data_IF_403935912692
#
_entry.id   IF_403935912692
#
_cell.length_a   1.000
_cell.length_b   1.000
_cell.length_c   1.000
_cell.angle_alpha   90.00
_cell.angle_beta   90.00
_cell.angle_gamma   90.00
#
_symmetry.space_group_name_H-M   'P 1'
#
loop_
_entity.id
_entity.type
_entity.pdbx_description
1 polymer ?
#
# COMPACT_ATOMS: atom_id res chain seq x y z
N UNK A 1 35.81 -18.72 -5.27
CA UNK A 1 34.57 -19.66 -5.36
C UNK A 1 33.42 -18.50 -5.43
N UNK A 2 32.74 -18.56 -6.67
CA UNK A 2 31.69 -17.94 -6.67
C UNK A 2 30.27 -18.03 -5.60
N UNK A 3 30.26 -17.68 -4.77
CA UNK A 3 28.97 -17.51 -3.91
C UNK A 3 27.37 -17.19 -4.58
N UNK A 4 27.19 -18.31 -5.11
CA UNK A 4 25.81 -18.01 -5.48
C UNK A 4 24.95 -17.16 -4.62
N UNK A 5 24.41 -16.59 -4.81
CA UNK A 5 23.56 -15.68 -3.54
C UNK A 5 21.89 -16.52 -4.16
N UNK A 6 21.28 -16.87 -2.85
CA UNK A 6 20.15 -17.61 -2.60
C UNK A 6 18.64 -16.25 -3.09
N UNK A 7 17.73 -17.05 -3.42
CA UNK A 7 16.52 -16.02 -4.04
C UNK A 7 15.90 -15.40 -2.81
N UNK A 8 15.99 -15.66 -1.43
CA UNK A 8 16.20 -15.08 -0.48
C UNK A 8 16.58 -13.90 -0.57
N UNK A 9 18.05 -14.01 -0.24
CA UNK A 9 18.75 -12.64 -0.62
C UNK A 9 18.43 -11.69 -1.19
N UNK A 10 18.36 -12.59 -2.53
CA UNK A 10 17.97 -11.34 -3.79
C UNK A 10 16.23 -10.89 -3.78
N UNK A 11 15.90 -11.40 -2.58
CA UNK A 11 14.20 -10.69 -2.64
C UNK A 11 14.47 -9.64 -1.78
N UNK A 12 15.46 -9.91 -0.55
CA UNK A 12 15.24 -9.03 0.40
C UNK A 12 15.98 -7.48 -0.09
N UNK A 13 17.51 -7.87 -1.01
CA UNK A 13 18.13 -6.17 -1.84
C UNK A 13 16.99 -5.55 -2.75
N UNK A 14 16.08 -6.44 -3.21
CA UNK A 14 15.11 -5.79 -4.08
C UNK A 14 13.50 -5.23 -3.68
N UNK A 15 13.01 -5.67 -2.35
CA UNK A 15 11.55 -5.71 -1.84
C UNK A 15 11.48 -4.12 -1.86
N UNK A 16 12.36 -3.47 -1.24
CA UNK A 16 11.64 -1.74 -1.42
C UNK A 16 11.76 -1.45 -2.24
N UNK A 17 12.74 -1.32 -3.82
CA UNK A 17 12.85 -1.01 -4.98
C UNK A 17 11.73 -1.41 -5.96
N UNK A 18 11.41 -3.24 -5.82
CA UNK A 18 10.17 -3.25 -6.39
C UNK A 18 9.25 -3.05 -6.04
N UNK A 19 8.74 -2.58 -4.49
CA UNK A 19 7.75 -1.40 -3.92
C UNK A 19 7.76 -0.20 -4.35
N UNK A 20 8.71 0.48 -4.80
CA UNK A 20 8.36 1.57 -5.10
C UNK A 20 8.19 1.70 -7.01
N UNK A 21 9.22 1.08 -8.05
CA UNK A 21 8.95 0.67 -9.28
C UNK A 21 8.74 -1.06 -9.32
N UNK A 22 7.67 -1.22 -9.55
CA UNK A 22 7.81 -3.21 -9.83
C UNK A 22 7.87 -3.19 -11.28
N UNK A 23 8.58 -2.10 -12.23
CA UNK A 23 8.79 -2.40 -13.71
C UNK A 23 9.88 -3.32 -13.64
N UNK A 24 10.80 -2.85 -12.78
CA UNK A 24 12.30 -3.40 -12.65
C UNK A 24 12.21 -4.80 -13.30
N UNK A 25 12.91 -4.87 -14.24
CA UNK A 25 12.82 -5.90 -14.97
C UNK A 25 14.16 -7.27 -14.27
N UNK A 26 13.87 -8.74 -14.29
CA UNK A 26 14.88 -9.24 -13.64
C UNK A 26 15.80 -9.12 -14.51
N UNK A 27 16.52 -8.86 -15.54
CA UNK A 27 17.44 -8.30 -15.87
C UNK A 27 18.07 -7.02 -15.35
N UNK A 28 17.42 -6.34 -15.22
CA UNK A 28 17.94 -4.89 -14.43
C UNK A 28 18.27 -5.38 -13.21
N UNK A 29 18.12 -6.17 -13.04
CA UNK A 29 18.19 -7.08 -11.15
C UNK A 29 19.79 -7.49 -11.37
N UNK A 30 19.63 -8.34 -12.84
CA UNK A 30 21.12 -8.99 -13.03
C UNK A 30 22.62 -8.02 -13.06
N UNK A 31 21.86 -7.41 -13.61
CA UNK A 31 23.17 -6.48 -13.89
C UNK A 31 23.22 -5.61 -12.97
N UNK A 32 22.54 -5.07 -12.13
CA UNK A 32 22.48 -4.22 -11.01
C UNK A 32 23.02 -5.33 -9.65
N UNK A 33 23.15 -6.02 -9.73
CA UNK A 33 23.72 -6.89 -8.73
C UNK A 33 25.22 -7.66 -9.12
N UNK A 34 25.38 -7.25 -10.21
CA UNK A 34 27.14 -7.32 -11.04
C UNK A 34 27.67 -5.98 -10.57
N UNK A 35 27.14 -4.96 -10.89
CA UNK A 35 27.32 -3.48 -10.63
C UNK A 35 27.50 -3.20 -9.59
N UNK A 36 26.63 -3.01 -8.48
CA UNK A 36 27.01 -3.07 -7.17
C UNK A 36 27.54 -4.05 -6.27
N UNK A 37 28.21 -5.02 -6.58
CA UNK A 37 28.36 -6.09 -5.44
C UNK A 37 29.03 -7.43 -5.98
N UNK A 38 29.49 -6.82 -7.42
CA UNK A 38 30.52 -7.86 -8.16
C UNK A 38 29.68 -9.34 -8.23
N UNK A 39 28.51 -9.53 -7.46
CA UNK A 39 28.30 -11.19 -7.81
C UNK A 39 27.58 -11.46 -8.80
N UNK A 40 27.98 -12.73 -9.21
CA UNK A 40 27.36 -13.12 -10.28
C UNK A 40 25.73 -14.22 -9.64
N UNK A 41 24.30 -13.18 -10.83
CA UNK A 41 23.04 -14.27 -10.19
C UNK A 41 22.43 -14.61 -11.07
N UNK A 42 21.82 -15.24 -11.90
CA UNK A 42 21.42 -16.35 -13.19
C UNK A 42 19.92 -15.24 -13.10
N UNK A 43 19.36 -15.02 -14.19
CA UNK A 43 18.12 -14.73 -14.64
C UNK A 43 16.63 -15.18 -13.65
N UNK A 44 17.05 -16.68 -14.01
CA UNK A 44 15.88 -17.37 -13.22
C UNK A 44 16.09 -17.42 -11.78
N UNK A 45 16.85 -17.20 -11.08
CA UNK A 45 17.15 -16.37 -9.48
C UNK A 45 16.15 -15.28 -9.40
N UNK A 46 16.71 -13.84 -9.99
CA UNK A 46 15.94 -12.81 -10.09
C UNK A 46 14.43 -12.87 -10.62
N UNK A 47 14.07 -13.63 -11.32
CA UNK A 47 12.61 -13.89 -11.76
C UNK A 47 12.08 -14.20 -10.73
N UNK A 48 12.33 -15.74 -10.03
CA UNK A 48 11.80 -15.41 -8.94
C UNK A 48 11.85 -15.16 -7.47
N UNK A 49 12.92 -14.32 -6.94
CA UNK A 49 12.45 -13.92 -6.54
C UNK A 49 11.80 -12.39 -6.81
N UNK A 50 11.65 -12.20 -7.95
CA UNK A 50 10.92 -10.89 -8.45
C UNK A 50 9.19 -11.02 -8.10
N UNK A 51 9.24 -12.93 -8.63
CA UNK A 51 7.77 -13.60 -8.42
C UNK A 51 7.02 -13.36 -7.12
N UNK A 52 8.10 -13.88 -5.98
CA UNK A 52 7.75 -14.18 -4.44
C UNK A 52 7.70 -12.98 -3.81
N UNK A 53 8.09 -11.83 -4.20
CA UNK A 53 7.95 -10.33 -3.83
C UNK A 53 6.86 -9.89 -4.25
N UNK A 54 5.76 -10.09 -5.34
CA UNK A 54 4.97 -9.88 -6.25
C UNK A 54 3.90 -10.62 -5.10
N UNK A 55 3.86 -11.84 -5.48
CA UNK A 55 3.00 -12.72 -4.70
C UNK A 55 2.78 -12.29 -3.12
N UNK A 56 3.79 -12.04 -2.60
CA UNK A 56 3.98 -11.49 -0.86
C UNK A 56 2.73 -10.18 -0.58
N UNK A 57 3.72 -9.34 -1.79
CA UNK A 57 2.37 -8.29 -1.43
C UNK A 57 1.34 -8.13 -1.56
N UNK A 58 1.04 -8.99 -2.37
CA UNK A 58 -0.58 -9.03 -2.73
C UNK A 58 -1.32 -9.93 -1.83
N UNK A 59 -0.67 -10.67 -0.80
CA UNK A 59 -1.11 -11.47 0.19
C UNK A 59 -1.30 -10.52 1.24
N UNK A 60 -0.33 -9.87 1.71
CA UNK A 60 -0.11 -8.59 2.56
C UNK A 60 -1.39 -7.51 2.08
N UNK A 61 -1.96 -7.44 1.30
CA UNK A 61 -2.69 -6.11 0.76
C UNK A 61 -4.02 -7.24 1.28
N UNK A 62 -4.53 -8.57 0.61
CA UNK A 62 -5.66 -8.85 0.68
C UNK A 62 -5.45 -9.02 2.39
N UNK A 63 -4.46 -9.57 3.21
CA UNK A 63 -5.38 -9.96 4.94
C UNK A 63 -5.26 -8.47 5.16
N UNK A 64 -4.86 -7.25 4.82
CA UNK A 64 -5.18 -5.99 5.74
C UNK A 64 -6.57 -5.41 5.29
N UNK A 65 -7.20 -6.18 3.85
CA UNK A 65 -8.39 -5.70 3.56
C UNK A 65 -9.33 -6.69 4.02
N UNK A 66 -9.04 -7.68 4.76
CA UNK A 66 -9.73 -8.87 5.50
C UNK A 66 -10.36 -8.36 6.82
N UNK A 67 -9.29 -7.39 7.79
CA UNK A 67 -9.27 -7.05 8.90
C UNK A 67 -10.03 -5.25 8.68
N UNK A 68 -10.61 -5.61 7.25
CA UNK A 68 -11.08 -3.63 7.82
C UNK A 68 -12.17 -3.36 8.36
N UNK A 69 -13.28 -4.36 8.85
CA UNK A 69 -14.04 -4.61 9.95
C UNK A 69 -13.80 -4.67 11.32
N UNK A 70 -12.33 -5.28 11.78
CA UNK A 70 -11.56 -5.01 13.13
C UNK A 70 -10.95 -3.90 13.16
N UNK A 71 -10.69 -3.10 12.64
CA UNK A 71 -10.10 -1.96 12.37
C UNK A 71 -11.66 -0.73 12.90
N UNK A 72 -12.44 -0.93 11.72
CA UNK A 72 -13.70 -0.27 11.89
C UNK A 72 -13.93 -0.13 13.70
N UNK A 73 -14.01 -1.59 14.34
CA UNK A 73 -14.34 -1.83 15.68
C UNK A 73 -13.05 -1.21 16.66
N UNK A 74 -12.16 -1.15 16.34
CA UNK A 74 -10.79 -0.77 16.91
C UNK A 74 -11.03 1.17 17.18
N UNK A 75 -11.27 1.77 15.75
CA UNK A 75 -11.31 2.90 15.15
C UNK A 75 -12.81 3.95 16.51
N UNK A 76 -13.85 2.62 16.29
CA UNK A 76 -15.14 2.63 17.19
C UNK A 76 -14.91 2.64 18.73
N UNK A 77 -13.64 2.30 19.19
CA UNK A 77 -13.63 1.96 21.30
C UNK A 77 -12.69 2.78 20.49
N UNK A 78 -11.63 3.27 20.02
CA UNK A 78 -10.40 3.56 20.82
C UNK A 78 -10.44 5.35 20.25
N UNK A 79 -11.38 5.56 19.50
CA UNK A 79 -11.76 7.32 18.78
C UNK A 79 -13.56 7.21 18.85
N UNK A 80 -13.77 7.56 20.09
CA UNK A 80 -15.24 7.99 20.21
C UNK A 80 -15.71 8.89 19.35
N UNK A 81 -16.65 8.73 18.40
CA UNK A 81 -17.38 9.91 17.70
C UNK A 81 -16.68 10.26 16.08
N UNK A 82 -15.82 9.21 15.88
CA UNK A 82 -15.29 9.23 14.53
C UNK A 82 -16.39 8.23 13.57
N UNK A 83 -16.30 8.42 12.57
CA UNK A 83 -17.64 8.09 11.58
C UNK A 83 -16.52 6.94 10.57
N UNK A 84 -16.72 5.61 10.75
CA UNK A 84 -16.20 4.88 9.48
C UNK A 84 -16.92 3.84 8.88
N UNK A 85 -17.14 4.23 7.80
CA UNK A 85 -17.89 2.94 7.19
C UNK A 85 -17.78 2.67 5.75
N UNK A 86 -17.83 0.81 5.68
CA UNK A 86 -17.79 0.52 4.87
C UNK A 86 -18.29 -0.28 4.01
N UNK A 87 -19.14 0.09 2.45
CA UNK A 87 -19.48 -0.50 1.62
C UNK A 87 -19.05 -1.10 1.10
N UNK A 88 -19.48 -2.65 0.98
CA UNK A 88 -19.27 -3.64 -0.06
C UNK A 88 -19.88 -3.68 -1.68
N UNK A 89 -19.38 -4.22 -2.16
CA UNK A 89 -20.06 -4.86 -3.30
C UNK A 89 -21.46 -6.21 -3.29
N UNK A 90 -22.28 -5.62 -3.99
CA UNK A 90 -23.53 -6.15 -3.70
C UNK A 90 -23.06 -8.03 -4.05
N UNK A 91 -23.68 -9.12 -3.00
CA UNK A 91 -23.27 -10.21 -2.78
C UNK A 91 -21.74 -10.62 -2.48
N UNK A 92 -20.68 -9.69 -1.89
CA UNK A 92 -19.52 -9.76 -1.82
C UNK A 92 -18.85 -9.24 -0.60
N UNK A 93 -18.09 -10.29 0.00
CA UNK A 93 -17.23 -9.43 0.85
C UNK A 93 -15.80 -8.65 0.48
N UNK A 94 -16.34 -7.99 -0.45
CA UNK A 94 -15.40 -7.30 -1.30
C UNK A 94 -15.84 -5.88 -1.21
N UNK A 95 -14.94 -4.99 -0.25
CA UNK A 95 -15.30 -3.38 -0.33
C UNK A 95 -15.49 -2.73 -1.50
N UNK A 96 -15.93 -1.96 -1.73
CA UNK A 96 -16.20 -0.69 -3.08
C UNK A 96 -16.17 0.32 -2.33
N UNK A 97 -16.37 0.84 -1.06
CA UNK A 97 -15.62 1.94 -0.61
C UNK A 97 -15.95 2.14 0.55
N UNK A 98 -14.75 2.70 1.44
CA UNK A 98 -14.44 2.92 2.78
C UNK A 98 -14.48 4.61 3.22
N UNK A 99 -15.12 4.77 3.67
CA UNK A 99 -15.60 6.60 4.52
C UNK A 99 -14.67 6.46 5.55
N UNK A 100 -13.70 7.32 5.84
CA UNK A 100 -13.55 7.68 7.48
C UNK A 100 -13.17 9.16 7.76
N UNK A 101 -14.15 9.44 8.52
CA UNK A 101 -14.31 11.01 9.43
C UNK A 101 -14.20 10.73 10.70
N UNK A 102 -13.04 11.21 11.07
CA UNK A 102 -12.27 11.52 12.43
C UNK A 102 -12.65 12.24 13.64
N UNK A 103 -13.50 12.24 14.79
CA UNK A 103 -13.84 12.64 15.01
C UNK A 103 -12.82 14.36 15.75
N UNK A 104 -11.99 14.25 16.39
CA UNK A 104 -11.13 15.39 16.53
C UNK A 104 -10.61 16.13 15.36
N UNK A 105 -10.43 15.47 14.22
CA UNK A 105 -10.55 16.16 12.68
C UNK A 105 -11.47 17.39 12.32
N UNK A 106 -12.91 16.62 12.40
CA UNK A 106 -14.53 17.17 12.29
C UNK A 106 -14.17 18.28 13.26
N UNK A 107 -13.98 18.24 14.40
CA UNK A 107 -13.96 18.96 15.93
C UNK A 107 -13.18 20.57 15.35
N UNK A 108 -12.09 20.29 15.04
CA UNK A 108 -10.66 20.96 14.82
C UNK A 108 -11.44 21.84 13.58
N UNK A 109 -11.68 21.49 12.27
CA UNK A 109 -12.46 22.52 11.19
C UNK A 109 -13.41 22.45 11.57
N UNK A 110 -14.56 22.16 12.50
CA UNK A 110 -15.51 23.40 12.92
C UNK A 110 -15.36 24.63 13.29
N UNK A 111 -13.91 24.43 14.54
CA UNK A 111 -13.67 25.25 15.33
C UNK A 111 -12.35 26.56 14.92
N UNK A 112 -12.01 26.15 13.96
CA UNK A 112 -10.78 26.68 13.22
C UNK A 112 -10.68 26.84 11.71
N UNK A 113 -11.61 26.31 11.12
CA UNK A 113 -11.40 26.56 9.54
C UNK A 113 -12.93 27.38 8.98
N UNK A 114 -12.81 27.98 7.91
CA UNK A 114 -13.73 28.90 6.93
C UNK A 114 -14.78 27.10 6.68
N UNK A 115 -16.24 27.40 7.06
CA UNK A 115 -17.54 26.67 6.19
C UNK A 115 -17.27 26.33 4.77
N UNK A 116 -15.87 25.61 4.13
CA UNK A 116 -15.55 25.44 2.73
C UNK A 116 -15.17 24.16 3.22
N UNK A 117 -15.29 23.49 2.06
CA UNK A 117 -14.61 21.94 2.30
C UNK A 117 -14.27 21.75 0.60
N UNK A 118 -13.60 21.60 0.37
CA UNK A 118 -12.88 20.95 -1.17
C UNK A 118 -12.26 19.59 -0.90
N UNK A 119 -12.50 18.67 -1.92
CA UNK A 119 -12.05 17.37 -2.25
C UNK A 119 -10.96 17.18 -3.11
N UNK A 120 -9.82 16.97 -2.71
CA UNK A 120 -8.68 16.47 -3.56
C UNK A 120 -8.32 14.81 -3.69
N UNK A 121 -8.59 14.55 -4.91
CA UNK A 121 -8.09 13.06 -5.64
C UNK A 121 -7.27 12.65 -5.72
N UNK A 122 -6.38 11.37 -5.50
CA UNK A 122 -5.55 10.72 -5.86
C UNK A 122 -5.85 9.61 -5.87
N UNK A 123 -5.20 9.27 -7.66
CA UNK A 123 -5.63 7.64 -7.89
C UNK A 123 -4.47 6.73 -7.41
N UNK A 124 -4.26 6.02 -6.80
CA UNK A 124 -3.81 4.87 -5.73
C UNK A 124 -2.80 4.21 -7.05
N UNK A 125 -1.80 3.87 -6.61
CA UNK A 125 -0.86 3.45 -7.77
C UNK A 125 -0.34 1.57 -7.37
N UNK A 126 0.07 1.22 -8.72
CA UNK A 126 0.54 -0.57 -8.55
C UNK A 126 -0.85 -1.27 -8.69
N UNK A 127 -0.54 -2.19 -7.97
CA UNK A 127 -1.77 -2.97 -7.79
C UNK A 127 -3.09 -2.92 -7.10
N UNK A 128 -3.05 -1.64 -5.98
CA UNK A 128 -4.10 -1.44 -5.88
C UNK A 128 -4.87 -0.42 -6.81
N UNK A 129 -5.91 -0.91 -7.14
CA UNK A 129 -6.60 0.48 -8.10
C UNK A 129 -7.55 1.15 -7.65
N UNK A 130 -7.93 2.43 -7.81
CA UNK A 130 -9.35 3.10 -6.98
C UNK A 130 -8.60 4.48 -6.75
N UNK A 131 -9.40 5.35 -6.13
CA UNK A 131 -9.00 6.61 -5.98
C UNK A 131 -9.18 6.93 -4.27
N UNK A 132 -8.31 7.31 -4.09
CA UNK A 132 -8.44 8.35 -2.41
C UNK A 132 -8.46 9.58 -2.48
N UNK A 133 -9.78 10.04 -1.88
CA UNK A 133 -10.25 11.16 -1.62
C UNK A 133 -10.30 11.99 -0.09
N UNK A 134 -9.27 12.83 -0.40
CA UNK A 134 -9.30 13.83 0.77
C UNK A 134 -10.05 14.85 1.05
N UNK A 135 -10.28 15.00 2.13
CA UNK A 135 -11.29 16.62 2.24
C UNK A 135 -10.15 17.58 2.98
N UNK A 136 -10.11 18.87 2.07
CA UNK A 136 -9.46 19.76 2.47
C UNK A 136 -9.68 21.29 2.78
N UNK A 137 -9.21 21.97 3.43
CA UNK A 137 -9.87 23.15 4.48
C UNK A 137 -8.72 24.38 3.89
N UNK A 138 -9.41 25.59 4.18
CA UNK A 138 -8.51 26.72 4.30
C UNK A 138 -8.63 26.85 5.81
N UNK A 139 -8.31 27.67 6.92
CA UNK A 139 -7.82 28.30 7.80
C UNK A 139 -8.51 29.46 7.25
N UNK A 140 -8.80 30.10 8.47
CA UNK A 140 -9.69 31.37 8.86
C UNK A 140 -8.81 33.11 8.68
#
# INVERSE_FOLDING_TARGET
STKMLKSGSIALLFEERLRLNPKIRPQEMVDEIKREYNMIVTLGQCRRARSNLIAKRKATHESQFARLWDYQEEVRTSNPGTRMEIETIPGSMRFFRLYVCFAALKDAWKDSCRPIIGLDASFMKWDIKGQMLAAVGRDG
#
